data_IF_151167593466
#
_entry.id   IF_151167593466
#
_cell.length_a   1.000
_cell.length_b   1.000
_cell.length_c   1.000
_cell.angle_alpha   90.00
_cell.angle_beta   90.00
_cell.angle_gamma   90.00
#
_symmetry.space_group_name_H-M   'P 1'
#
loop_
_entity.id
_entity.type
_entity.pdbx_description
1 polymer ?
#
# COMPACT_ATOMS: atom_id res chain seq x y z
N UNK A 1 -69.17 23.98 66.83
CA UNK A 1 -68.95 24.94 66.19
C UNK A 1 -67.77 24.36 65.39
N UNK A 2 -67.60 23.36 64.55
CA UNK A 2 -66.66 22.85 63.98
C UNK A 2 -66.35 23.09 62.72
N UNK A 3 -64.98 23.64 62.29
CA UNK A 3 -64.58 24.28 60.87
C UNK A 3 -63.91 22.83 60.21
N UNK A 4 -64.47 22.49 59.07
CA UNK A 4 -63.93 21.94 58.14
C UNK A 4 -63.13 22.63 57.12
N UNK A 5 -61.76 21.96 56.83
CA UNK A 5 -61.02 22.70 56.36
C UNK A 5 -61.08 22.02 54.87
N UNK A 6 -60.99 22.52 53.69
CA UNK A 6 -61.03 21.44 52.39
C UNK A 6 -59.91 21.07 51.92
N UNK A 7 -59.64 19.69 51.74
CA UNK A 7 -58.09 18.83 51.01
C UNK A 7 -58.20 19.31 49.74
N UNK A 8 -57.18 20.09 48.92
CA UNK A 8 -57.13 20.46 48.49
C UNK A 8 -56.29 19.25 47.19
N UNK A 9 -56.59 18.39 46.56
CA UNK A 9 -55.97 17.23 45.71
C UNK A 9 -55.55 18.28 44.30
N UNK A 10 -53.95 17.82 44.33
CA UNK A 10 -53.00 17.84 43.23
C UNK A 10 -52.99 17.43 41.95
N UNK A 11 -53.92 16.91 41.50
CA UNK A 11 -53.43 16.06 40.08
C UNK A 11 -52.52 16.19 39.39
N UNK A 12 -51.32 15.03 39.49
CA UNK A 12 -49.97 15.06 38.90
C UNK A 12 -50.24 14.53 37.40
N UNK A 13 -50.18 15.57 36.43
CA UNK A 13 -50.01 14.90 34.82
C UNK A 13 -48.72 14.16 34.34
N UNK A 14 -49.05 13.42 34.26
CA UNK A 14 -47.49 12.34 33.65
C UNK A 14 -47.65 12.83 32.01
N UNK A 15 -47.07 13.91 31.40
CA UNK A 15 -46.47 13.79 30.20
C UNK A 15 -45.61 12.76 30.17
N UNK A 16 -46.12 11.71 29.39
CA UNK A 16 -45.42 10.37 28.95
C UNK A 16 -44.19 11.00 27.28
N UNK A 17 -43.50 11.16 27.29
CA UNK A 17 -42.76 11.62 26.10
C UNK A 17 -42.46 10.32 25.64
N UNK A 18 -43.35 9.68 24.65
CA UNK A 18 -43.51 8.74 23.34
C UNK A 18 -42.01 9.11 22.87
N UNK A 19 -40.89 8.50 23.27
CA UNK A 19 -39.78 8.35 22.37
C UNK A 19 -39.74 6.88 20.82
N UNK A 20 -40.60 7.83 19.73
CA UNK A 20 -40.64 7.53 18.61
C UNK A 20 -39.20 6.41 18.64
N UNK A 21 -39.31 5.06 18.31
CA UNK A 21 -37.98 4.67 17.11
C UNK A 21 -37.33 5.06 16.48
N UNK A 22 -35.71 5.88 16.31
CA UNK A 22 -36.15 6.47 14.80
C UNK A 22 -35.36 5.18 14.11
N UNK A 23 -36.11 4.62 13.16
CA UNK A 23 -35.93 3.20 12.35
C UNK A 23 -34.53 4.08 11.64
N UNK A 24 -33.49 3.72 11.33
CA UNK A 24 -32.18 3.99 10.52
C UNK A 24 -32.55 3.52 9.62
N UNK A 25 -32.99 3.89 8.56
CA UNK A 25 -33.15 3.24 7.06
C UNK A 25 -31.90 2.61 6.99
N UNK A 26 -31.30 1.57 7.03
CA UNK A 26 -30.10 0.78 6.92
C UNK A 26 -29.53 1.41 5.09
N UNK A 27 -29.04 1.76 5.01
CA UNK A 27 -28.71 1.82 3.72
C UNK A 27 -28.41 0.82 2.64
N UNK A 28 -29.48 0.76 1.68
CA UNK A 28 -29.44 -0.88 1.26
C UNK A 28 -28.28 -0.71 0.06
N UNK A 29 -27.48 -1.85 -0.25
CA UNK A 29 -26.68 -1.80 -1.28
C UNK A 29 -27.48 -2.23 -2.81
N UNK A 30 -27.49 -0.92 -3.57
CA UNK A 30 -28.14 -1.10 -5.16
C UNK A 30 -27.17 -0.71 -5.63
N UNK A 31 -26.73 -1.17 -6.00
CA UNK A 31 -25.30 -0.80 -7.19
C UNK A 31 -25.40 -1.88 -8.01
N UNK A 32 -26.32 -1.65 -8.94
CA UNK A 32 -26.14 -2.38 -10.50
C UNK A 32 -25.26 -2.52 -11.24
N UNK A 33 -23.77 -1.34 -11.00
CA UNK A 33 -22.49 -1.05 -11.54
C UNK A 33 -22.06 -0.70 -9.73
N UNK A 34 -20.34 -1.07 -10.21
CA UNK A 34 -19.23 -0.44 -9.44
C UNK A 34 -18.86 -0.21 -10.05
N UNK A 35 -17.45 1.22 -9.75
CA UNK A 35 -16.54 1.42 -10.69
C UNK A 35 -15.68 1.74 -9.82
N UNK A 36 -14.67 1.24 -10.00
CA UNK A 36 -13.35 0.94 -9.20
C UNK A 36 -11.98 1.97 -10.08
N UNK A 37 -12.37 2.65 -9.55
CA UNK A 37 -11.10 3.62 -9.68
C UNK A 37 -9.85 3.42 -9.66
N UNK A 38 -8.73 3.27 -10.49
CA UNK A 38 -7.54 3.12 -10.70
C UNK A 38 -6.50 4.07 -11.54
N UNK A 39 -5.58 4.97 -10.24
CA UNK A 39 -5.49 6.45 -10.82
C UNK A 39 -4.34 6.47 -11.21
N UNK A 40 -3.98 5.02 -12.34
CA UNK A 40 -2.58 4.92 -12.64
C UNK A 40 -3.00 4.66 -14.31
N UNK A 41 -2.23 4.29 -15.04
CA UNK A 41 -2.06 3.61 -16.11
C UNK A 41 -2.61 2.44 -16.67
N UNK A 42 -3.19 2.11 -17.69
CA UNK A 42 -3.23 0.66 -17.65
C UNK A 42 -2.85 0.25 -17.88
N UNK A 43 -2.79 -1.34 -17.63
CA UNK A 43 -1.60 -2.60 -17.92
C UNK A 43 -0.54 -2.28 -16.62
N UNK A 44 -0.67 -1.55 -16.04
CA UNK A 44 0.29 -1.33 -14.47
C UNK A 44 0.06 -2.09 -13.64
N UNK A 45 0.91 -2.03 -12.63
CA UNK A 45 0.37 -3.43 -11.40
C UNK A 45 -0.33 -2.64 -10.37
N UNK A 46 -1.08 -1.92 -10.50
CA UNK A 46 -2.35 -1.64 -9.40
C UNK A 46 -3.47 -1.75 -10.97
N UNK A 47 -3.41 -1.45 -11.77
CA UNK A 47 -4.63 -1.62 -13.19
C UNK A 47 -4.40 -3.37 -12.56
N UNK A 48 -3.53 -4.23 -12.95
CA UNK A 48 -3.81 -5.50 -12.96
C UNK A 48 -4.51 -6.24 -12.03
N UNK A 49 -3.87 -5.82 -10.77
CA UNK A 49 -4.57 -5.92 -9.44
C UNK A 49 -6.40 -5.48 -9.58
N UNK A 50 -6.27 -4.40 -9.49
CA UNK A 50 -7.84 -3.89 -9.60
C UNK A 50 -8.51 -5.05 -10.78
N UNK A 51 -7.83 -5.25 -12.27
CA UNK A 51 -8.79 -5.95 -12.90
C UNK A 51 -8.66 -7.64 -12.64
N UNK A 52 -7.93 -8.12 -11.70
CA UNK A 52 -7.77 -9.49 -11.20
C UNK A 52 -9.24 -9.46 -10.07
N UNK A 53 -9.33 -8.68 -9.44
CA UNK A 53 -10.28 -8.35 -8.33
C UNK A 53 -11.74 -8.33 -8.85
N UNK A 54 -12.10 -7.17 -9.83
CA UNK A 54 -13.20 -6.66 -10.24
C UNK A 54 -13.80 -8.07 -10.92
N UNK A 55 -13.65 -8.97 -11.42
CA UNK A 55 -14.54 -10.07 -11.72
C UNK A 55 -15.01 -10.78 -10.57
N UNK A 56 -14.16 -11.08 -9.59
CA UNK A 56 -14.61 -11.63 -8.36
C UNK A 56 -15.45 -10.67 -7.30
N UNK A 57 -14.91 -9.33 -7.36
CA UNK A 57 -16.22 -8.65 -6.49
C UNK A 57 -17.61 -8.81 -7.02
N UNK A 58 -17.74 -8.85 -8.62
CA UNK A 58 -18.85 -9.13 -8.91
C UNK A 58 -19.56 -10.25 -8.75
N UNK A 59 -18.75 -11.16 -8.60
CA UNK A 59 -19.57 -12.67 -8.23
C UNK A 59 -19.79 -12.69 -7.03
N UNK A 60 -18.95 -12.20 -6.01
CA UNK A 60 -18.99 -12.08 -4.77
C UNK A 60 -19.97 -11.14 -3.95
N UNK A 61 -20.46 -9.75 -4.43
CA UNK A 61 -21.29 -8.87 -4.02
C UNK A 61 -22.42 -9.38 -4.67
N UNK A 62 -23.59 -8.95 -3.53
CA UNK A 62 -25.24 -9.00 -3.75
C UNK A 62 -25.52 -8.72 -5.08
N UNK A 63 -26.32 -9.18 -5.85
CA UNK A 63 -26.63 -9.03 -7.19
C UNK A 63 -26.10 -8.91 -8.31
N UNK A 64 -24.66 -9.24 -7.99
CA UNK A 64 -23.92 -9.36 -8.81
C UNK A 64 -23.43 -7.93 -9.93
N UNK A 65 -22.91 -7.12 -9.52
CA UNK A 65 -23.28 -6.21 -9.82
C UNK A 65 -22.21 -6.13 -11.87
N UNK A 66 -22.02 -5.29 -12.18
CA UNK A 66 -20.58 -5.29 -13.01
C UNK A 66 -19.63 -4.16 -12.46
N UNK A 67 -18.95 -4.66 -12.29
CA UNK A 67 -17.54 -4.04 -11.57
C UNK A 67 -16.69 -3.20 -13.10
N UNK A 68 -16.52 -2.18 -12.95
CA UNK A 68 -15.85 -1.52 -14.05
C UNK A 68 -14.49 -1.01 -13.41
N UNK A 69 -13.30 -1.07 -13.74
CA UNK A 69 -12.10 -0.59 -13.83
C UNK A 69 -11.76 0.49 -14.76
N UNK A 70 -12.02 1.71 -14.08
CA UNK A 70 -12.28 3.34 -14.78
C UNK A 70 -10.63 3.47 -14.45
N UNK A 71 -9.55 3.90 -15.51
CA UNK A 71 -7.98 4.32 -15.11
C UNK A 71 -8.53 6.04 -15.28
N UNK A 72 -7.96 6.67 -14.07
CA UNK A 72 -7.44 8.11 -13.93
C UNK A 72 -6.09 8.63 -13.78
N UNK A 73 -5.62 8.17 -15.10
CA UNK A 73 -3.95 8.92 -14.80
C UNK A 73 -3.49 10.15 -14.50
N UNK A 74 -2.59 10.78 -13.76
CA UNK A 74 -1.98 12.21 -13.84
C UNK A 74 -1.23 12.49 -12.39
N UNK A 75 -0.66 13.32 -12.54
CA UNK A 75 0.57 13.74 -11.39
C UNK A 75 0.57 12.66 -10.51
N UNK A 76 0.74 11.63 -10.97
CA UNK A 76 1.41 10.38 -9.99
C UNK A 76 0.41 10.00 -9.05
N UNK A 77 -0.45 9.64 -9.35
CA UNK A 77 -2.00 8.96 -8.90
C UNK A 77 -3.06 10.17 -8.45
N UNK A 78 -2.04 11.65 -8.06
CA UNK A 78 -3.41 12.67 -7.49
C UNK A 78 -4.47 12.93 -8.37
N UNK A 79 -4.42 12.85 -9.33
CA UNK A 79 -5.78 13.58 -10.54
C UNK A 79 -6.55 12.51 -10.24
N UNK A 80 -6.42 11.03 -10.04
CA UNK A 80 -7.93 10.18 -9.76
C UNK A 80 -7.98 9.97 -8.24
N UNK A 81 -7.54 10.16 -7.74
CA UNK A 81 -7.27 9.88 -6.12
C UNK A 81 -8.03 11.50 -5.41
N UNK A 82 -7.72 12.51 -6.36
CA UNK A 82 -8.58 13.93 -6.01
C UNK A 82 -10.18 13.61 -6.64
N UNK A 83 -10.32 13.21 -7.91
CA UNK A 83 -11.55 12.86 -8.61
C UNK A 83 -12.35 11.65 -7.48
N UNK A 84 -12.15 10.90 -7.05
CA UNK A 84 -12.65 9.85 -6.19
C UNK A 84 -12.99 10.59 -4.82
N UNK A 85 -12.33 11.20 -4.57
CA UNK A 85 -12.58 12.02 -3.03
C UNK A 85 -13.61 13.20 -3.17
N UNK A 86 -13.22 13.47 -4.72
CA UNK A 86 -14.87 14.59 -4.49
C UNK A 86 -16.00 14.03 -5.43
N UNK A 87 -16.22 13.05 -5.91
CA UNK A 87 -16.84 12.43 -6.51
C UNK A 87 -17.79 10.78 -6.47
N UNK A 88 -16.84 10.37 -5.00
CA UNK A 88 -17.60 9.00 -4.87
C UNK A 88 -18.57 9.63 -3.82
N UNK A 89 -19.93 8.66 -3.98
CA UNK A 89 -20.78 8.76 -3.30
C UNK A 89 -20.46 7.50 -2.11
N UNK A 90 -21.54 7.62 -0.99
CA UNK A 90 -21.53 6.65 -0.04
C UNK A 90 -22.17 5.58 0.12
N UNK A 91 -22.72 5.20 -1.46
CA UNK A 91 -23.43 4.44 -1.71
C UNK A 91 -22.77 3.20 -1.62
N UNK A 92 -21.43 2.74 -1.78
CA UNK A 92 -21.07 2.11 -1.85
C UNK A 92 -20.39 1.45 -3.70
N UNK A 93 -21.14 2.36 -4.89
CA UNK A 93 -20.73 2.36 -6.04
C UNK A 93 -19.43 2.69 -6.70
N UNK A 94 -18.61 3.35 -5.73
CA UNK A 94 -17.53 3.57 -6.32
C UNK A 94 -16.73 3.09 -5.20
N UNK A 95 -15.17 2.40 -5.78
CA UNK A 95 -14.59 2.46 -5.02
C UNK A 95 -12.83 2.98 -5.74
N UNK A 96 -12.03 2.80 -4.96
CA UNK A 96 -10.39 3.41 -5.25
C UNK A 96 -9.30 1.95 -4.94
N UNK A 97 -8.57 2.14 -6.19
CA UNK A 97 -7.28 1.17 -5.75
C UNK A 97 -6.27 2.08 -5.16
N UNK A 98 -5.39 1.80 -4.47
CA UNK A 98 -4.97 2.85 -3.36
C UNK A 98 -3.28 2.11 -3.88
N UNK A 99 -2.08 2.54 -3.93
CA UNK A 99 -1.01 1.97 -4.19
C UNK A 99 0.34 2.82 -3.79
N UNK A 100 1.35 2.62 -3.34
CA UNK A 100 2.37 3.47 -3.02
C UNK A 100 2.37 5.06 -3.24
N UNK A 101 2.45 5.56 -4.44
CA UNK A 101 2.08 7.31 -4.81
C UNK A 101 0.90 7.99 -4.57
N UNK A 102 -0.16 7.10 -4.00
CA UNK A 102 -1.35 7.80 -3.81
C UNK A 102 -0.97 7.78 -2.01
N UNK A 103 -0.42 7.14 -1.07
CA UNK A 103 -0.07 6.94 0.48
C UNK A 103 1.43 7.96 0.32
N UNK A 104 1.89 7.78 -0.70
CA UNK A 104 3.15 8.81 -0.40
C UNK A 104 3.37 10.22 -0.49
N UNK A 105 2.07 10.39 -1.27
CA UNK A 105 1.57 12.13 -1.83
C UNK A 105 1.05 12.53 -0.66
N UNK A 106 0.21 11.86 -0.15
CA UNK A 106 -0.86 12.07 0.98
C UNK A 106 0.58 12.53 2.08
N UNK A 107 0.95 11.60 2.53
CA UNK A 107 1.82 11.76 3.72
C UNK A 107 3.18 12.88 3.55
N UNK A 108 3.62 13.01 2.35
CA UNK A 108 4.98 13.82 2.15
C UNK A 108 4.25 15.66 2.38
N UNK A 109 2.67 15.53 2.10
CA UNK A 109 2.17 17.01 2.11
C UNK A 109 2.10 17.48 0.59
N UNK A 110 2.43 16.72 -0.51
CA UNK A 110 2.11 17.26 -2.13
C UNK A 110 1.40 18.08 -2.26
N UNK A 111 1.63 19.94 -2.51
CA UNK A 111 0.19 20.56 -2.68
C UNK A 111 -0.97 20.41 -3.67
N UNK A 112 -0.44 19.62 -4.24
CA UNK A 112 -1.81 19.28 -5.22
C UNK A 112 -2.52 18.03 -4.69
N UNK A 113 -2.59 17.46 -3.20
CA UNK A 113 -3.39 16.45 -3.00
C UNK A 113 -4.32 17.26 -2.41
N UNK A 114 -5.42 16.88 -2.59
CA UNK A 114 -7.00 17.33 -2.16
C UNK A 114 -7.96 16.12 -1.26
N UNK A 115 -6.84 15.13 -1.20
CA UNK A 115 -7.60 13.39 -1.03
C UNK A 115 -7.07 13.27 0.51
N UNK A 116 -7.97 12.48 1.29
CA UNK A 116 -8.15 11.99 2.37
C UNK A 116 -7.84 10.61 2.63
N UNK A 117 -6.49 10.17 2.22
CA UNK A 117 -6.67 8.76 2.45
C UNK A 117 -6.26 8.37 3.70
N UNK A 118 -6.21 9.14 4.58
CA UNK A 118 -6.13 8.37 5.89
C UNK A 118 -7.79 8.01 6.38
N UNK A 119 -8.46 8.86 5.89
CA UNK A 119 -10.13 9.26 6.08
C UNK A 119 -10.91 7.71 5.34
N UNK A 120 -10.35 7.58 4.44
CA UNK A 120 -10.93 5.73 3.67
C UNK A 120 -11.00 5.12 3.72
N UNK A 121 -12.18 3.96 3.77
CA UNK A 121 -12.34 2.29 4.81
C UNK A 121 -11.20 1.48 3.76
N UNK A 122 -10.71 1.13 3.64
CA UNK A 122 -10.17 0.05 3.27
C UNK A 122 -10.58 -1.39 3.22
N UNK A 123 -10.76 -2.31 2.45
CA UNK A 123 -12.12 -3.46 2.16
C UNK A 123 -10.76 -4.68 2.43
N UNK A 124 -9.95 -4.10 1.57
CA UNK A 124 -8.18 -5.46 1.84
C UNK A 124 -7.09 -4.30 1.62
N UNK A 125 -6.13 -4.74 2.44
CA UNK A 125 -4.86 -4.12 2.05
C UNK A 125 -3.85 -5.97 1.97
N UNK A 126 -3.06 -5.56 0.46
CA UNK A 126 -2.21 -6.37 0.13
C UNK A 126 -0.62 -5.90 0.00
N UNK A 127 0.17 -6.78 0.71
CA UNK A 127 1.44 -6.53 0.93
C UNK A 127 2.27 -6.93 -0.89
N UNK A 128 3.31 -6.10 -1.29
CA UNK A 128 4.38 -6.55 -2.17
C UNK A 128 5.82 -5.89 -1.58
N UNK A 129 6.76 -7.51 -1.94
CA UNK A 129 7.80 -7.31 -1.67
C UNK A 129 8.20 -6.72 -2.70
N UNK A 130 9.74 -6.28 -2.15
CA UNK A 130 10.64 -5.70 -3.02
C UNK A 130 11.88 -6.17 -3.05
N UNK A 131 12.61 -6.59 -4.94
CA UNK A 131 14.17 -7.27 -4.70
C UNK A 131 14.80 -6.15 -4.99
N UNK A 132 15.73 -5.42 -4.79
CA UNK A 132 17.14 -5.10 -5.15
C UNK A 132 18.36 -5.76 -5.76
N UNK A 133 19.05 -5.41 -7.05
CA UNK A 133 19.67 -6.02 -7.97
C UNK A 133 20.33 -4.98 -8.58
N UNK A 134 21.71 -5.73 -8.69
CA UNK A 134 22.80 -4.76 -9.20
C UNK A 134 23.28 -5.11 -10.67
N UNK A 135 23.78 -4.88 -11.73
CA UNK A 135 24.58 -4.80 -12.51
C UNK A 135 26.12 -6.34 -12.41
N UNK A 136 26.40 -7.27 -13.39
CA UNK A 136 27.32 -7.38 -12.98
C UNK A 136 28.73 -7.34 -12.94
N UNK A 137 28.82 -5.47 -13.59
CA UNK A 137 29.74 -4.53 -13.62
C UNK A 137 29.96 -4.03 -12.40
N UNK A 138 29.63 -4.35 -11.21
CA UNK A 138 29.46 -3.94 -10.12
C UNK A 138 30.54 -5.11 -8.98
N UNK A 139 30.70 -6.00 -9.93
CA UNK A 139 31.44 -7.19 -9.35
C UNK A 139 30.80 -7.64 -7.71
N UNK A 140 30.15 -7.70 -7.36
CA UNK A 140 29.22 -8.55 -6.10
C UNK A 140 29.94 -9.84 -6.35
N UNK A 141 30.73 -9.95 -5.42
CA UNK A 141 30.72 -11.74 -5.41
C UNK A 141 29.99 -12.43 -4.30
N UNK A 142 30.10 -11.66 -3.28
CA UNK A 142 29.80 -11.97 -1.55
C UNK A 142 28.41 -11.22 -0.94
N UNK A 143 27.23 -11.31 -1.28
CA UNK A 143 26.22 -10.35 -0.46
C UNK A 143 26.73 -10.10 1.18
N UNK A 144 27.68 -11.28 2.11
CA UNK A 144 27.72 -10.81 3.47
C UNK A 144 29.36 -9.28 3.26
N UNK A 145 29.71 -8.97 2.24
CA UNK A 145 30.82 -8.11 1.84
C UNK A 145 30.04 -7.01 0.94
N UNK A 146 29.39 -6.31 0.95
CA UNK A 146 29.09 -5.28 -0.26
C UNK A 146 29.96 -4.03 -0.01
N UNK A 147 31.37 -4.10 0.93
CA UNK A 147 31.98 -2.99 0.97
C UNK A 147 32.72 -2.49 -0.52
N UNK A 148 32.29 -3.37 -1.57
CA UNK A 148 33.00 -3.22 -3.16
C UNK A 148 32.40 -2.29 -3.49
N UNK A 149 30.98 -1.81 -3.42
CA UNK A 149 30.42 -0.70 -3.28
C UNK A 149 30.31 0.28 -3.02
N UNK A 150 31.24 0.44 -2.05
CA UNK A 150 31.52 2.36 -1.46
C UNK A 150 32.09 2.93 -2.36
N UNK A 151 33.08 2.11 -3.28
CA UNK A 151 34.01 3.15 -4.22
C UNK A 151 32.88 3.25 -5.31
N UNK A 152 32.03 3.14 -5.82
CA UNK A 152 31.61 2.73 -7.04
C UNK A 152 30.72 3.73 -7.39
N UNK A 153 30.24 4.22 -8.24
CA UNK A 153 29.06 5.13 -8.74
C UNK A 153 27.66 4.35 -9.32
N UNK A 154 27.03 4.08 -8.07
CA UNK A 154 25.72 3.48 -8.19
C UNK A 154 24.89 4.49 -8.78
N UNK A 155 24.29 4.01 -9.86
CA UNK A 155 22.83 4.61 -10.27
C UNK A 155 21.85 4.33 -10.47
N UNK A 156 20.44 4.56 -10.62
CA UNK A 156 19.44 4.36 -10.21
C UNK A 156 18.65 4.96 -11.07
N UNK A 157 17.44 4.69 -11.91
CA UNK A 157 16.00 5.45 -12.39
C UNK A 157 15.11 5.31 -11.21
N UNK A 158 14.69 6.45 -11.12
CA UNK A 158 13.45 7.06 -10.32
C UNK A 158 12.45 7.68 -11.01
N UNK A 159 11.37 7.71 -10.19
CA UNK A 159 10.33 8.70 -10.48
C UNK A 159 10.60 10.17 -9.73
N UNK A 160 10.78 10.36 -8.70
CA UNK A 160 10.96 11.41 -7.74
C UNK A 160 11.55 10.88 -6.09
N UNK A 161 11.60 12.10 -5.66
CA UNK A 161 11.90 12.04 -4.31
C UNK A 161 11.07 11.51 -3.03
N UNK A 162 9.92 12.24 -3.06
CA UNK A 162 9.02 11.71 -2.09
C UNK A 162 8.08 10.27 -2.87
N UNK A 163 8.77 9.42 -3.84
CA UNK A 163 8.09 8.35 -4.40
C UNK A 163 8.09 7.03 -3.75
N UNK A 164 7.77 6.26 -3.98
CA UNK A 164 8.46 4.70 -3.79
C UNK A 164 9.78 4.02 -3.96
N UNK A 165 10.08 4.85 -4.49
CA UNK A 165 11.78 4.76 -5.48
C UNK A 165 12.66 5.19 -3.38
N UNK A 166 12.48 6.17 -2.18
CA UNK A 166 12.78 6.81 -1.66
C UNK A 166 13.30 5.26 -0.77
N UNK A 167 12.10 4.25 -0.74
CA UNK A 167 12.99 2.98 0.09
C UNK A 167 13.90 2.01 -0.14
N UNK A 168 14.20 2.21 -1.52
CA UNK A 168 15.63 1.62 -2.06
C UNK A 168 16.66 3.05 -1.63
N UNK A 169 16.87 3.77 -1.96
CA UNK A 169 17.99 4.62 -1.50
C UNK A 169 18.42 4.32 -0.03
N UNK A 170 16.79 5.04 0.42
CA UNK A 170 17.31 4.83 2.28
C UNK A 170 17.92 3.14 2.97
N UNK A 171 17.13 2.49 1.77
CA UNK A 171 17.93 1.14 2.32
C UNK A 171 19.40 0.82 1.86
N UNK A 172 20.01 1.33 1.18
CA UNK A 172 21.32 1.20 0.53
C UNK A 172 22.30 2.26 1.24
N UNK A 173 21.76 3.36 1.42
CA UNK A 173 22.49 4.59 3.00
C UNK A 173 22.52 3.80 3.95
N UNK A 174 21.56 2.62 4.58
CA UNK A 174 21.88 2.19 5.74
C UNK A 174 23.06 1.27 5.62
N UNK A 175 23.22 0.82 4.44
CA UNK A 175 24.48 -0.11 3.95
C UNK A 175 25.52 0.52 3.89
N UNK A 176 25.39 1.58 3.70
CA UNK A 176 26.46 2.99 3.79
C UNK A 176 27.29 3.19 2.51
N UNK A 177 25.86 3.16 1.58
CA UNK A 177 26.04 2.90 -0.14
C UNK A 177 25.30 4.28 -0.31
N UNK A 178 26.40 4.94 -1.19
CA UNK A 178 25.48 6.42 -2.25
C UNK A 178 25.08 5.75 -3.49
N UNK A 179 23.99 6.25 -3.59
CA UNK A 179 23.18 6.34 -4.98
C UNK A 179 23.18 7.50 -5.65
N UNK A 180 23.16 7.50 -7.02
CA UNK A 180 22.72 8.47 -7.56
C UNK A 180 21.38 8.39 -8.60
N UNK A 181 20.61 8.80 -7.64
CA UNK A 181 19.27 8.68 -8.54
C UNK A 181 19.33 9.76 -9.78
N UNK A 182 18.33 9.14 -10.74
CA UNK A 182 18.09 9.82 -12.24
C UNK A 182 16.67 10.16 -12.06
N UNK A 183 16.28 10.97 -11.20
CA UNK A 183 14.89 11.35 -11.61
C UNK A 183 13.86 11.90 -12.84
N UNK A 184 12.71 11.30 -12.91
CA UNK A 184 11.54 11.67 -14.30
C UNK A 184 11.85 10.41 -14.58
N UNK A 185 12.06 9.49 -14.17
CA UNK A 185 12.08 7.98 -14.51
C UNK A 185 11.29 6.94 -14.36
N UNK A 186 10.06 6.73 -15.12
CA UNK A 186 8.97 5.99 -14.66
C UNK A 186 9.38 4.36 -14.59
N UNK A 187 8.55 3.19 -13.20
CA UNK A 187 8.85 1.92 -13.09
C UNK A 187 9.07 1.66 -14.37
N UNK A 188 8.29 1.67 -15.48
CA UNK A 188 8.21 0.89 -16.81
C UNK A 188 9.53 0.81 -17.46
N UNK A 189 10.11 2.27 -17.24
CA UNK A 189 11.39 2.51 -17.86
C UNK A 189 12.32 2.73 -17.30
N UNK A 190 12.44 1.62 -16.00
CA UNK A 190 13.82 1.72 -15.14
C UNK A 190 14.47 0.95 -15.56
N UNK A 191 13.70 -0.40 -15.89
CA UNK A 191 14.43 -2.15 -16.16
C UNK A 191 14.86 -1.72 -17.19
N UNK A 192 14.10 -1.81 -18.56
CA UNK A 192 14.75 -1.50 -19.39
C UNK A 192 15.98 -0.91 -19.62
N UNK A 193 16.04 0.68 -19.22
CA UNK A 193 17.07 1.57 -18.89
C UNK A 193 18.29 0.57 -18.15
N UNK A 194 18.17 -0.45 -17.13
CA UNK A 194 19.47 -1.09 -16.29
C UNK A 194 19.39 -2.05 -17.54
N UNK A 195 18.77 -3.02 -18.24
CA UNK A 195 19.10 -3.70 -19.05
C UNK A 195 20.09 -2.92 -20.64
N UNK A 196 19.68 -2.00 -20.74
CA UNK A 196 20.68 -1.13 -22.27
C UNK A 196 22.21 -0.83 -21.10
N UNK A 197 22.01 -0.54 -19.64
CA UNK A 197 23.09 -0.13 -19.08
C UNK A 197 23.50 1.49 -18.82
N UNK A 198 22.10 1.72 -18.76
CA UNK A 198 21.95 3.19 -18.53
C UNK A 198 22.01 3.15 -16.76
N UNK A 199 21.85 2.29 -15.96
CA UNK A 199 21.70 1.87 -14.78
C UNK A 199 22.38 0.81 -14.29
N UNK A 200 23.06 0.99 -13.21
CA UNK A 200 23.98 -0.23 -12.78
C UNK A 200 23.40 -1.15 -11.49
N UNK A 201 21.66 -0.13 -10.91
CA UNK A 201 21.16 -0.20 -9.97
C UNK A 201 19.75 -0.43 -10.53
N UNK A 202 19.11 -1.60 -10.14
CA UNK A 202 17.49 -1.35 -9.86
C UNK A 202 16.45 -2.48 -9.06
N UNK A 203 15.29 -2.05 -8.65
CA UNK A 203 14.55 -2.82 -7.96
C UNK A 203 13.13 -3.28 -8.95
N UNK A 204 12.31 -4.30 -8.19
CA UNK A 204 11.17 -4.53 -9.00
C UNK A 204 10.54 -5.24 -7.75
N UNK A 205 9.12 -5.23 -7.80
CA UNK A 205 8.39 -6.00 -6.85
C UNK A 205 8.60 -7.49 -6.96
N UNK A 206 8.77 -8.01 -5.85
CA UNK A 206 9.10 -9.50 -5.70
C UNK A 206 7.88 -10.24 -6.64
N UNK A 207 6.86 -9.96 -6.67
CA UNK A 207 5.66 -10.04 -7.73
C UNK A 207 5.98 -10.46 -9.20
N UNK A 208 7.21 -9.12 -9.10
CA UNK A 208 7.72 -9.20 -10.79
C UNK A 208 9.01 -10.38 -10.97
N UNK A 209 9.61 -10.96 -10.04
CA UNK A 209 11.16 -11.03 -9.69
C UNK A 209 11.30 -12.70 -10.86
N UNK A 210 9.68 -13.32 -10.47
CA UNK A 210 9.92 -14.80 -11.86
C UNK A 210 10.01 -15.10 -12.54
N UNK A 211 9.38 -13.55 -13.20
CA UNK A 211 9.70 -13.05 -15.26
C UNK A 211 10.01 -12.32 -15.34
N UNK A 212 10.47 -11.49 -14.67
CA UNK A 212 11.17 -9.92 -15.46
C UNK A 212 12.63 -9.99 -14.79
N UNK A 213 13.25 -10.66 -13.53
CA UNK A 213 14.31 -10.44 -13.15
C UNK A 213 15.35 -11.71 -12.88
N UNK A 214 14.25 -12.70 -12.79
CA UNK A 214 15.08 -14.15 -12.54
C UNK A 214 16.10 -14.60 -14.15
N UNK A 215 15.15 -14.27 -15.50
CA UNK A 215 15.91 -14.78 -16.31
C UNK A 215 17.05 -13.51 -16.67
N UNK A 216 17.10 -12.52 -16.06
CA UNK A 216 18.37 -11.17 -16.27
C UNK A 216 19.30 -12.40 -15.40
N UNK A 217 18.59 -12.65 -14.19
CA UNK A 217 19.89 -13.41 -13.13
C UNK A 217 20.65 -14.67 -14.35
N UNK A 218 19.69 -15.62 -14.37
CA UNK A 218 20.03 -16.77 -15.03
C UNK A 218 20.91 -16.84 -16.38
N UNK A 219 20.82 -14.99 -16.76
CA UNK A 219 21.70 -14.91 -17.89
C UNK A 219 22.82 -14.33 -17.85
N UNK A 220 22.84 -14.18 -16.49
CA UNK A 220 23.98 -13.56 -15.79
C UNK A 220 24.08 -12.02 -16.32
N UNK A 221 22.96 -11.39 -16.27
CA UNK A 221 22.84 -9.47 -16.57
C UNK A 221 22.64 -9.23 -15.69
N UNK A 222 22.21 -10.03 -14.15
CA UNK A 222 21.68 -9.62 -13.22
C UNK A 222 22.54 -9.78 -11.82
N UNK A 223 22.54 -9.51 -10.84
CA UNK A 223 22.91 -9.92 -9.66
C UNK A 223 21.69 -9.50 -8.21
N UNK A 224 21.42 -10.32 -7.83
CA UNK A 224 19.93 -10.24 -6.86
C UNK A 224 20.62 -9.87 -5.46
N UNK A 225 20.62 -8.77 -4.49
CA UNK A 225 21.48 -8.18 -3.39
C UNK A 225 20.40 -8.93 -2.42
N UNK A 226 19.18 -8.40 -2.51
CA UNK A 226 18.56 -8.69 -1.19
C UNK A 226 16.79 -8.08 -1.26
N UNK A 227 16.32 -8.68 -0.48
CA UNK A 227 14.85 -8.18 -0.29
C UNK A 227 14.32 -7.40 0.47
N UNK A 228 13.81 -6.83 0.83
CA UNK A 228 12.90 -6.11 2.13
C UNK A 228 12.32 -7.76 2.53
N UNK A 229 12.08 -8.45 2.27
CA UNK A 229 11.19 -9.59 3.53
C UNK A 229 9.83 -8.88 3.21
N UNK A 230 8.84 -9.24 4.32
CA UNK A 230 7.72 -8.70 4.85
C UNK A 230 7.44 -8.86 6.34
N UNK A 231 6.61 -8.28 6.89
CA UNK A 231 6.70 -8.73 8.24
C UNK A 231 5.90 -9.63 8.19
N UNK A 232 6.16 -10.50 9.41
CA UNK A 232 4.85 -11.43 9.65
C UNK A 232 3.89 -11.50 10.56
N UNK A 233 3.12 -11.67 11.10
CA UNK A 233 1.96 -12.30 12.01
C UNK A 233 2.57 -11.83 13.80
N UNK A 234 3.67 -11.84 14.31
CA UNK A 234 4.60 -11.18 15.15
C UNK A 234 4.95 -9.75 15.26
N UNK A 235 4.82 -9.24 13.91
CA UNK A 235 5.46 -7.90 13.39
C UNK A 235 7.26 -8.13 13.21
N UNK A 236 7.54 -9.39 12.66
CA UNK A 236 8.78 -9.66 12.34
C UNK A 236 8.96 -9.28 11.03
N UNK A 237 10.34 -8.55 10.45
CA UNK A 237 10.25 -8.82 9.12
C UNK A 237 10.90 -9.94 8.94
N UNK A 238 10.48 -10.58 7.98
CA UNK A 238 10.73 -12.54 7.63
C UNK A 238 11.22 -11.98 6.03
N UNK A 239 11.77 -13.74 5.70
CA UNK A 239 12.73 -13.36 3.95
C UNK A 239 10.98 -13.33 3.39
N UNK A 240 11.15 -13.19 1.99
CA UNK A 240 9.99 -12.83 1.40
C UNK A 240 9.66 -14.33 0.53
N UNK A 241 8.67 -15.29 0.94
CA UNK A 241 7.74 -15.88 0.10
C UNK A 241 7.99 -15.97 -1.08
N UNK A 242 7.98 -15.20 -1.85
CA UNK A 242 8.55 -15.21 -3.50
C UNK A 242 9.75 -15.92 -3.29
N UNK A 243 10.58 -14.91 -3.23
CA UNK A 243 12.38 -15.53 -2.95
C UNK A 243 12.74 -15.56 -1.66
N UNK A 244 12.73 -16.82 -1.49
CA UNK A 244 13.38 -17.49 -0.24
C UNK A 244 14.16 -17.59 0.23
N UNK A 245 15.43 -17.65 -0.82
CA UNK A 245 16.64 -17.98 -1.01
C UNK A 245 17.31 -16.12 -0.78
N UNK A 246 17.29 -15.60 -0.92
CA UNK A 246 17.29 -13.90 -0.87
C UNK A 246 17.34 -13.50 0.42
N UNK A 247 18.77 -12.97 0.92
CA UNK A 247 18.66 -12.59 2.30
C UNK A 247 17.75 -11.06 2.57
N UNK A 248 17.17 -10.95 3.55
CA UNK A 248 16.41 -9.52 3.64
C UNK A 248 17.83 -8.10 3.83
N UNK A 249 16.67 -7.05 3.67
CA UNK A 249 17.91 -6.03 4.18
C UNK A 249 18.98 -6.23 5.55
N UNK A 250 17.94 -6.43 6.15
CA UNK A 250 18.42 -6.30 8.02
C UNK A 250 19.24 -7.71 8.24
N UNK A 251 19.70 -8.92 7.44
CA UNK A 251 20.33 -9.93 7.22
C UNK A 251 20.91 -9.58 6.59
N UNK A 252 21.35 -8.74 5.66
CA UNK A 252 22.36 -8.22 4.58
C UNK A 252 23.13 -7.01 5.78
N UNK A 253 22.71 -5.78 6.25
CA UNK A 253 22.73 -5.27 7.49
C UNK A 253 23.79 -5.70 8.12
N UNK A 254 23.16 -6.84 9.31
CA UNK A 254 23.82 -7.76 10.05
C UNK A 254 25.27 -8.27 9.92
N UNK A 255 25.34 -8.90 8.34
CA UNK A 255 26.12 -9.29 8.21
C UNK A 255 27.41 -8.39 7.33
N UNK A 256 27.76 -7.26 7.36
CA UNK A 256 27.98 -6.35 6.86
C UNK A 256 28.41 -5.26 8.51
N UNK A 257 27.82 -5.14 9.02
CA UNK A 257 28.27 -4.24 10.77
C UNK A 257 28.29 -5.35 11.61
N UNK A 258 28.04 -6.60 11.70
CA UNK A 258 27.63 -7.33 12.87
C UNK A 258 26.79 -7.10 14.14
N UNK A 259 25.27 -6.11 13.82
CA UNK A 259 24.52 -5.87 14.95
C UNK A 259 23.30 -5.54 13.77
N UNK A 260 22.12 -5.57 14.44
CA UNK A 260 20.69 -5.39 13.78
C UNK A 260 20.98 -3.54 13.29
N UNK A 261 20.19 -3.33 12.34
CA UNK A 261 19.83 -1.62 11.97
C UNK A 261 19.04 -1.41 13.39
N UNK A 262 19.64 0.44 13.42
CA UNK A 262 18.99 0.97 14.47
C UNK A 262 19.45 2.52 13.96
N UNK A 263 18.21 3.41 15.00
CA UNK A 263 18.69 4.90 14.96
C UNK A 263 17.86 5.53 13.41
N UNK A 264 17.69 7.11 13.27
CA UNK A 264 16.81 7.25 12.85
C UNK A 264 16.84 7.49 11.47
N UNK A 265 18.12 6.99 10.87
CA UNK A 265 17.58 6.24 9.16
C UNK A 265 17.21 4.64 9.34
N UNK A 266 16.64 4.26 10.49
CA UNK A 266 16.61 2.74 10.04
C UNK A 266 14.88 2.94 10.50
N UNK A 267 14.70 4.19 11.60
CA UNK A 267 13.29 4.20 11.33
C UNK A 267 12.22 4.78 10.32
N UNK A 268 13.56 5.73 9.77
CA UNK A 268 13.01 6.43 8.37
C UNK A 268 12.26 5.58 7.44
N UNK A 269 13.59 4.57 7.25
CA UNK A 269 13.43 2.98 6.12
C UNK A 269 12.01 2.71 6.48
N UNK A 270 12.21 2.03 7.81
CA UNK A 270 11.19 1.30 8.56
C UNK A 270 9.78 1.68 8.29
N UNK A 271 9.22 2.97 8.52
CA UNK A 271 8.26 3.71 7.94
C UNK A 271 7.69 4.22 6.89
N UNK A 272 8.81 3.98 5.94
CA UNK A 272 8.46 3.94 4.38
C UNK A 272 8.50 2.73 3.77
N UNK A 273 9.07 1.40 4.54
CA UNK A 273 9.01 0.05 4.23
C UNK A 273 7.04 -0.17 4.89
N UNK A 274 6.63 0.17 5.37
CA UNK A 274 5.54 0.08 6.26
C UNK A 274 4.31 0.51 5.04
N UNK A 275 4.69 1.65 4.71
CA UNK A 275 3.95 2.53 3.83
C UNK A 275 3.81 1.68 2.02
N UNK A 276 5.42 1.16 1.76
CA UNK A 276 5.20 0.84 0.29
C UNK A 276 5.17 -0.63 0.27
N UNK A 277 5.49 -1.31 1.28
CA UNK A 277 5.46 -3.15 1.29
C UNK A 277 4.18 -3.21 1.81
N UNK A 278 4.11 -2.97 3.28
CA UNK A 278 3.07 -3.93 3.97
C UNK A 278 1.79 -3.16 3.28
N UNK A 279 1.43 -1.90 3.65
CA UNK A 279 0.38 -1.43 2.53
C UNK A 279 0.77 -0.81 1.26
N UNK A 280 1.33 -1.68 0.16
CA UNK A 280 1.33 -1.55 -0.89
C UNK A 280 0.18 -1.44 -1.77
N UNK A 281 -0.86 -2.08 -1.46
CA UNK A 281 -1.83 -2.16 -2.23
C UNK A 281 -2.96 -2.16 -1.41
N UNK A 282 -4.38 -1.60 -1.85
CA UNK A 282 -5.75 -1.65 -1.26
C UNK A 282 -6.58 -0.93 -1.96
N UNK A 283 -7.50 -2.02 -1.73
CA UNK A 283 -9.21 -1.22 -2.33
C UNK A 283 -9.77 -0.55 -1.63
N UNK A 284 -10.19 0.38 -1.03
CA UNK A 284 -11.07 1.47 -0.32
C UNK A 284 -12.07 2.11 -0.61
N UNK A 285 -13.18 2.30 0.04
CA UNK A 285 -14.40 2.73 0.28
C UNK A 285 -14.23 4.32 0.78
N UNK A 286 -14.79 5.10 0.22
CA UNK A 286 -15.25 6.99 0.88
C UNK A 286 -15.81 6.33 1.94
N UNK A 287 -15.30 7.41 3.16
CA UNK A 287 -15.33 7.61 4.61
C UNK A 287 -16.80 7.35 5.27
N UNK A 288 -17.67 8.24 3.94
CA UNK A 288 -18.99 8.13 4.67
C UNK A 288 -19.90 6.80 3.93
N UNK A 289 -19.40 5.98 3.88
CA UNK A 289 -19.96 4.84 3.39
C UNK A 289 -20.38 3.77 4.80
N UNK A 290 -21.49 3.35 4.90
CA UNK A 290 -22.71 3.27 6.07
C UNK A 290 -21.94 1.62 6.07
N UNK A 291 -21.83 1.60 7.49
CA UNK A 291 -20.96 0.22 8.11
C UNK A 291 -21.55 -0.76 7.70
N UNK A 292 -23.15 -1.39 7.23
CA UNK A 292 -23.98 -2.01 6.36
C UNK A 292 -23.04 -2.13 5.15
N UNK A 293 -23.17 -0.85 4.83
CA UNK A 293 -22.39 -1.32 2.79
C UNK A 293 -20.81 -1.56 3.34
N UNK A 294 -20.03 -1.18 4.47
CA UNK A 294 -18.86 -1.91 4.26
C UNK A 294 -18.81 -3.44 4.95
N UNK A 295 -19.48 -3.47 5.73
CA UNK A 295 -19.78 -5.24 5.70
C UNK A 295 -19.88 -6.17 5.03
N UNK A 296 -20.58 -5.59 3.83
CA UNK A 296 -21.07 -6.38 2.27
C UNK A 296 -19.80 -6.58 1.69
N UNK A 297 -18.81 -5.68 1.95
CA UNK A 297 -17.83 -5.50 0.94
C UNK A 297 -16.60 -6.50 1.68
N UNK A 298 -16.51 -6.35 3.16
CA UNK A 298 -15.77 -7.44 3.89
C UNK A 298 -16.03 -8.35 4.27
N UNK A 299 -17.84 -9.19 3.63
CA UNK A 299 -18.11 -10.28 3.44
C UNK A 299 -17.78 -11.01 2.11
N UNK A 300 -17.70 -10.28 0.77
CA UNK A 300 -17.38 -10.58 -0.57
C UNK A 300 -16.02 -10.39 -0.44
N UNK A 301 -15.33 -10.09 0.41
CA UNK A 301 -13.37 -9.88 0.87
C UNK A 301 -13.54 -11.45 0.96
N UNK A 302 -13.68 -12.13 2.30
CA UNK A 302 -13.21 -12.73 2.93
C UNK A 302 -13.96 -14.03 1.79
N UNK A 303 -15.10 -14.37 1.07
CA UNK A 303 -15.10 -15.12 0.33
C UNK A 303 -14.24 -15.21 -0.99
N UNK A 304 -13.78 -13.90 -1.49
CA UNK A 304 -13.17 -14.02 -2.45
C UNK A 304 -11.71 -14.19 -2.06
N UNK A 305 -11.13 -14.18 -0.98
CA UNK A 305 -9.59 -14.52 0.09
C UNK A 305 -10.10 -16.09 -0.13
N UNK A 306 -10.90 -16.76 0.18
CA UNK A 306 -11.36 -18.42 -0.05
C UNK A 306 -11.14 -18.94 -1.44
N UNK A 307 -11.87 -18.28 -2.28
CA UNK A 307 -11.98 -18.95 -3.54
C UNK A 307 -10.11 -18.49 -4.20
N UNK A 308 -9.51 -17.90 -3.98
CA UNK A 308 -8.52 -17.30 -4.05
C UNK A 308 -7.50 -18.62 -3.71
N UNK A 309 -7.63 -19.11 -2.25
CA UNK A 309 -7.03 -20.23 -1.79
C UNK A 309 -7.08 -22.08 -2.79
N UNK A 310 -8.05 -21.74 -3.35
CA UNK A 310 -8.57 -23.19 -3.95
C UNK A 310 -7.48 -23.38 -5.38
N UNK A 311 -7.23 -24.53 -5.06
CA UNK A 311 -6.05 -25.34 -5.99
C UNK A 311 -5.85 -24.39 -7.79
N UNK A 312 -6.99 -24.26 -7.98
CA UNK A 312 -7.62 -23.92 -9.56
C UNK A 312 -6.98 -22.57 -9.55
N UNK A 313 -7.51 -21.69 -8.66
CA UNK A 313 -7.28 -20.00 -8.51
C UNK A 313 -6.18 -19.55 -7.67
N UNK A 314 -5.43 -20.75 -7.25
CA UNK A 314 -3.99 -20.19 -6.15
C UNK A 314 -2.69 -19.22 -6.95
N UNK A 315 -2.64 -19.99 -7.81
CA UNK A 315 -1.26 -19.76 -9.18
C UNK A 315 -1.69 -18.39 -9.55
N UNK A 316 -2.53 -18.32 -9.92
CA UNK A 316 -3.49 -16.76 -10.18
C UNK A 316 -2.95 -15.72 -9.32
N UNK A 317 -3.63 -15.96 -8.56
CA UNK A 317 -3.38 -15.62 -6.95
C UNK A 317 -2.20 -14.70 -6.65
N UNK A 318 -1.43 -15.94 -6.86
CA UNK A 318 -0.14 -15.57 -5.97
C UNK A 318 0.80 -14.88 -7.20
N UNK A 319 0.42 -14.88 -8.48
CA UNK A 319 1.15 -14.07 -9.01
C UNK A 319 0.62 -12.41 -9.55
N UNK A 320 -0.30 -12.37 -9.07
CA UNK A 320 -1.16 -11.10 -9.32
C UNK A 320 -1.29 -10.32 -8.03
N UNK A 321 -1.50 -10.91 -7.38
CA UNK A 321 -1.87 -10.43 -5.63
C UNK A 321 -0.70 -10.64 -4.64
N UNK A 322 -0.06 -12.04 -5.07
CA UNK A 322 1.52 -12.09 -4.26
C UNK A 322 0.76 -13.49 -2.86
N UNK A 323 2.04 -14.44 -2.45
CA UNK A 323 1.35 -15.63 -1.38
C UNK A 323 1.40 -14.70 -0.41
N UNK A 324 1.39 -13.53 -0.01
CA UNK A 324 1.30 -12.82 1.44
C UNK A 324 0.03 -13.31 2.11
N UNK A 325 0.07 -12.87 3.39
CA UNK A 325 -1.47 -13.32 4.24
C UNK A 325 -1.88 -11.77 3.53
N UNK A 326 -3.11 -11.64 3.13
CA UNK A 326 -4.00 -10.20 3.07
C UNK A 326 -4.59 -10.46 4.12
N UNK A 327 -4.95 -8.96 4.43
CA UNK A 327 -5.29 -8.39 5.53
C UNK A 327 -6.59 -7.73 5.38
N UNK A 328 -7.79 -8.06 5.73
CA UNK A 328 -9.27 -7.38 5.54
C UNK A 328 -9.58 -6.51 7.19
N UNK A 329 -10.65 -6.10 7.09
CA UNK A 329 -11.48 -5.59 8.02
C UNK A 329 -10.58 -4.68 9.16
N UNK A 330 -10.93 -4.87 9.82
CA UNK A 330 -9.68 -3.97 10.88
C UNK A 330 -8.22 -4.19 10.88
N UNK A 331 -7.87 -5.01 10.71
CA UNK A 331 -6.54 -5.73 10.27
C UNK A 331 -6.17 -4.33 8.96
N UNK A 332 -7.08 -4.67 8.07
CA UNK A 332 -6.23 -3.69 6.61
C UNK A 332 -6.09 -2.22 7.44
N UNK A 333 -7.65 -1.63 7.71
CA UNK A 333 -7.54 -0.45 8.55
C UNK A 333 -6.05 -0.36 9.34
N UNK A 334 -5.77 -1.40 9.79
CA UNK A 334 -4.76 -0.88 11.15
C UNK A 334 -3.13 -0.96 10.34
N UNK A 335 -3.26 -1.70 9.15
CA UNK A 335 -2.16 -1.71 8.56
C UNK A 335 -2.12 -0.19 7.56
N UNK A 336 -2.92 0.64 7.01
CA UNK A 336 -2.97 1.53 6.19
C UNK A 336 -3.17 2.68 7.54
N UNK A 337 -3.77 2.81 8.28
CA UNK A 337 -3.81 3.88 8.82
C UNK A 337 -2.06 3.74 9.64
N UNK A 338 -1.58 3.09 10.23
CA UNK A 338 -0.35 2.73 11.09
C UNK A 338 0.76 2.93 9.23
N UNK A 339 0.23 2.66 8.45
CA UNK A 339 1.81 2.99 7.18
C UNK A 339 1.33 4.97 6.75
N UNK A 340 0.10 5.43 7.34
CA UNK A 340 -0.37 6.54 7.00
C UNK A 340 0.31 7.90 8.26
N UNK A 341 1.10 7.33 9.41
CA UNK A 341 1.06 7.79 10.72
C UNK A 341 2.88 7.54 10.88
N UNK A 342 3.66 8.57 10.57
CA UNK A 342 4.92 9.19 11.11
C UNK A 342 4.95 9.78 12.45
N UNK A 343 5.97 9.30 13.15
CA UNK A 343 6.22 10.24 14.20
C UNK A 343 7.06 11.49 13.71
N UNK A 344 7.01 12.30 14.66
CA UNK A 344 7.15 13.86 14.37
C UNK A 344 8.87 13.96 14.23
N UNK A 345 9.65 13.17 14.28
CA UNK A 345 11.08 12.67 14.07
C UNK A 345 11.12 12.04 12.66
N UNK A 346 10.21 10.93 12.80
CA UNK A 346 10.53 10.62 11.51
C UNK A 346 10.33 11.26 10.23
N UNK A 347 8.88 12.60 10.38
CA UNK A 347 8.49 13.07 9.47
C UNK A 347 9.29 14.19 9.30
N UNK A 348 10.54 14.68 10.15
CA UNK A 348 11.25 15.87 9.77
C UNK A 348 12.56 15.39 8.84
N UNK A 349 12.97 14.23 9.70
CA UNK A 349 13.89 13.07 8.85
C UNK A 349 13.60 13.23 7.51
N UNK A 350 12.39 12.92 6.80
CA UNK A 350 11.83 12.28 5.76
C UNK A 350 12.13 13.58 4.61
N UNK A 351 11.60 14.85 5.37
CA UNK A 351 11.39 16.17 4.91
C UNK A 351 12.73 16.42 4.57
N UNK A 352 13.59 16.47 5.49
CA UNK A 352 14.99 17.04 5.20
C UNK A 352 15.36 16.06 4.31
N UNK A 353 15.46 15.09 4.05
CA UNK A 353 15.71 14.34 2.98
C UNK A 353 15.54 14.70 1.97
N UNK A 354 14.21 14.60 1.40
CA UNK A 354 13.34 14.50 0.21
C UNK A 354 14.08 16.17 -0.45
N UNK A 355 14.00 16.78 0.79
CA UNK A 355 14.68 18.98 0.57
C UNK A 355 16.25 18.73 0.08
N UNK A 356 16.67 17.68 0.60
CA UNK A 356 18.04 17.42 -0.06
C UNK A 356 18.54 16.68 -1.44
N UNK A 357 17.46 15.94 -1.59
CA UNK A 357 17.38 15.32 -2.79
C UNK A 357 16.71 15.83 -4.19
N UNK A 358 15.95 16.70 -3.79
CA UNK A 358 15.51 17.97 -4.73
C UNK A 358 16.29 18.39 -5.15
N UNK A 359 17.55 19.08 -4.83
CA UNK A 359 18.32 20.29 -5.07
C UNK A 359 19.41 19.56 -5.28
N UNK A 360 19.67 18.31 -5.87
CA UNK A 360 20.75 17.75 -6.66
C UNK A 360 19.90 17.69 -8.00
#
# INVERSE_FOLDING_TARGET
MTVLKPTMMLAATCLGVAMAPTTSLAQEFDCRRVELIVPYEAGGGTDLYARYLAPLLSKHLPDSPTVIVSNVEGAGAIAGSNQFQERAGADGCTLIAVAASVTSNFVFGDERVRYKADEWIPIISSPAGTVVYGSPSLNVDDLDDLSVLRDKELVMGANNPSGGDMRVILSLELLGLTVKPIYGINRGDARPGFERGEFNLNFDSSQAYPTQVEPLVESGSAIPFFSFGVTDASGQIVRDPIVPDLPTLAEVYEANFGKAPEGPLYEAWLAVFNLNVMASKALALPKETSPEIVEIYHSAMDDILAEMQLPENKEAADKIVGPYPQATREQAATILRGALQFSPETSAFLNDWIAKETVQ
#
